data_IF_611911817084
#
_entry.id   IF_611911817084
#
_cell.length_a   1.000
_cell.length_b   1.000
_cell.length_c   1.000
_cell.angle_alpha   90.00
_cell.angle_beta   90.00
_cell.angle_gamma   90.00
#
_symmetry.space_group_name_H-M   'P 1'
#
loop_
_entity.id
_entity.type
_entity.pdbx_description
1 polymer ?
#
# COMPACT_ATOMS: atom_id res chain seq x y z
N UNK A 1 -7.54 -0.91 16.25
CA UNK A 1 -6.74 -1.92 15.18
C UNK A 1 -4.99 -1.95 16.13
N UNK A 2 -4.70 -2.86 15.81
CA UNK A 2 -3.33 -3.34 16.07
C UNK A 2 -2.15 -3.08 15.36
N UNK A 3 -2.23 -3.75 14.00
CA UNK A 3 -1.83 -3.86 12.66
C UNK A 3 -2.34 -3.96 12.24
N UNK A 4 -1.62 -3.37 10.82
CA UNK A 4 -2.54 -3.32 9.43
C UNK A 4 -1.59 -3.74 8.39
N UNK A 5 -1.88 -4.64 7.55
CA UNK A 5 -1.50 -5.57 6.37
C UNK A 5 -1.83 -4.59 5.24
N UNK A 6 -1.01 -4.57 3.86
CA UNK A 6 -0.94 -3.44 2.83
C UNK A 6 -0.61 -4.80 1.82
N UNK A 7 -2.06 -4.79 1.40
CA UNK A 7 -2.47 -5.94 0.22
C UNK A 7 -2.37 -5.33 -0.80
N UNK A 8 -2.38 -5.86 -2.66
CA UNK A 8 -3.03 -5.41 -3.14
C UNK A 8 -4.19 -5.96 -3.96
N UNK A 9 -5.07 -5.65 -5.15
CA UNK A 9 -5.62 -6.71 -5.50
C UNK A 9 -6.35 -6.24 -6.45
N UNK A 10 -6.60 -7.16 -7.82
CA UNK A 10 -6.89 -6.56 -8.75
C UNK A 10 -8.35 -7.24 -9.27
N UNK A 11 -9.59 -6.78 -9.75
CA UNK A 11 -10.69 -7.41 -9.61
C UNK A 11 -10.67 -8.68 -10.64
N UNK A 12 -10.36 -8.43 -11.61
CA UNK A 12 -9.88 -9.24 -12.76
C UNK A 12 -8.82 -10.33 -12.02
N UNK A 13 -7.69 -10.83 -11.45
CA UNK A 13 -6.95 -11.33 -11.23
C UNK A 13 -6.37 -11.44 -10.01
N UNK A 14 -6.79 -11.49 -8.89
CA UNK A 14 -6.69 -11.82 -7.70
C UNK A 14 -5.58 -10.61 -6.67
N UNK A 15 -4.84 -11.23 -5.54
CA UNK A 15 -3.96 -10.93 -5.29
C UNK A 15 -2.82 -10.29 -6.36
N UNK A 16 -2.36 -9.25 -6.28
CA UNK A 16 -1.11 -8.74 -7.09
C UNK A 16 0.23 -8.05 -6.41
N UNK A 17 0.86 -7.31 -7.10
CA UNK A 17 1.87 -6.72 -6.68
C UNK A 17 1.49 -5.49 -5.97
N UNK A 18 2.40 -4.68 -4.99
CA UNK A 18 1.59 -3.74 -4.18
C UNK A 18 1.29 -1.86 -5.22
N UNK A 19 0.41 -1.46 -5.25
CA UNK A 19 0.06 -0.41 -6.26
C UNK A 19 -0.65 -0.75 -7.94
N UNK A 20 -0.17 -1.92 -8.09
CA UNK A 20 -0.90 -2.29 -9.26
C UNK A 20 -2.21 -2.74 -9.48
N UNK A 21 -2.71 -2.84 -8.63
CA UNK A 21 -4.18 -3.32 -8.36
C UNK A 21 -5.29 -2.36 -8.30
N UNK A 22 -6.22 -2.55 -8.00
CA UNK A 22 -7.70 -1.85 -8.01
C UNK A 22 -7.88 -1.27 -6.69
N UNK A 23 -7.12 -1.42 -5.40
CA UNK A 23 -7.43 -1.20 -4.58
C UNK A 23 -7.56 0.52 -4.49
N UNK A 24 -8.49 1.44 -4.16
CA UNK A 24 -8.36 2.65 -3.45
C UNK A 24 -7.78 3.47 -2.71
N UNK A 25 -6.28 3.62 -2.92
CA UNK A 25 -5.55 4.17 -1.94
C UNK A 25 -5.47 5.05 -1.20
N UNK A 26 -5.93 5.97 -1.75
CA UNK A 26 -6.58 7.47 -1.67
C UNK A 26 -7.91 7.32 -0.53
N UNK A 27 -9.09 6.49 -0.85
CA UNK A 27 -10.19 6.16 0.13
C UNK A 27 -9.57 5.71 1.34
N UNK A 28 -8.85 4.32 1.38
CA UNK A 28 -8.07 3.58 2.34
C UNK A 28 -7.13 4.74 3.15
N UNK A 29 -6.90 6.03 2.61
CA UNK A 29 -5.95 6.64 3.44
C UNK A 29 -6.66 8.00 4.37
N UNK A 30 -7.93 8.18 3.00
CA UNK A 30 -8.99 8.85 4.43
C UNK A 30 -9.40 8.38 5.15
N UNK A 31 -9.83 6.99 5.46
CA UNK A 31 -10.71 6.11 6.42
C UNK A 31 -9.94 6.11 7.65
N UNK A 32 -8.42 5.33 6.82
CA UNK A 32 -7.59 5.39 8.42
C UNK A 32 -6.79 6.82 8.74
N UNK A 33 -7.16 7.92 8.48
CA UNK A 33 -7.00 9.55 9.15
C UNK A 33 -8.16 9.60 9.47
N UNK A 34 -9.42 9.52 8.99
CA UNK A 34 -10.63 9.80 9.83
C UNK A 34 -10.51 8.80 11.28
N UNK A 35 -10.37 7.39 11.31
CA UNK A 35 -10.84 6.99 12.48
C UNK A 35 -9.10 7.27 13.52
N UNK A 36 -7.98 8.27 13.23
CA UNK A 36 -6.85 8.80 14.09
C UNK A 36 -5.58 7.54 13.96
N UNK A 37 -5.70 6.79 12.96
CA UNK A 37 -4.93 5.54 12.97
C UNK A 37 -3.11 6.12 12.52
N UNK A 38 -1.90 5.91 13.36
CA UNK A 38 -1.26 6.56 13.88
C UNK A 38 0.06 5.31 13.86
N UNK A 39 -0.46 3.86 13.71
CA UNK A 39 0.36 2.65 13.51
C UNK A 39 0.80 2.15 12.31
N UNK A 40 1.83 1.89 12.69
CA UNK A 40 3.16 1.23 11.60
C UNK A 40 2.29 -0.05 10.50
N UNK A 41 2.38 0.30 9.05
CA UNK A 41 1.30 -0.93 7.74
C UNK A 41 2.87 -1.86 7.85
N UNK A 42 2.51 -2.96 7.43
CA UNK A 42 3.08 -4.12 6.78
C UNK A 42 2.95 -4.50 5.45
N UNK A 43 3.94 -4.17 4.86
CA UNK A 43 3.81 -5.13 3.64
C UNK A 43 3.68 -6.54 3.20
N UNK A 44 2.61 -6.78 3.31
CA UNK A 44 2.19 -7.99 2.71
C UNK A 44 2.52 -8.95 1.58
N UNK A 45 4.18 -8.91 1.29
CA UNK A 45 4.60 -9.13 -0.25
C UNK A 45 5.37 -11.12 -0.42
N UNK A 46 4.64 -11.46 -1.51
CA UNK A 46 5.47 -12.80 -1.72
C UNK A 46 6.12 -12.57 -2.66
N UNK A 47 7.62 -12.73 -3.27
CA UNK A 47 7.83 -12.92 -4.25
C UNK A 47 7.72 -14.00 -5.16
N UNK A 48 8.30 -14.28 -6.25
CA UNK A 48 8.21 -15.28 -7.38
C UNK A 48 9.58 -15.78 -7.67
N UNK A 49 9.76 -16.70 -8.07
CA UNK A 49 11.03 -17.58 -8.21
C UNK A 49 12.18 -16.65 -9.30
N UNK A 50 12.17 -16.02 -9.76
CA UNK A 50 12.95 -14.36 -10.26
C UNK A 50 13.34 -13.45 -9.46
N UNK A 51 12.33 -13.09 -8.58
CA UNK A 51 12.60 -11.91 -7.56
C UNK A 51 13.26 -12.58 -6.35
N UNK A 52 12.99 -13.71 -6.24
CA UNK A 52 13.86 -14.71 -4.90
C UNK A 52 15.29 -14.45 -5.26
N UNK A 53 15.73 -15.10 -6.62
CA UNK A 53 16.73 -14.84 -7.29
C UNK A 53 17.40 -13.58 -7.17
N UNK A 54 17.15 -12.35 -7.15
CA UNK A 54 17.41 -11.49 -6.77
C UNK A 54 16.75 -10.54 -5.74
N UNK A 55 16.76 -10.99 -4.10
CA UNK A 55 15.97 -10.42 -3.05
C UNK A 55 16.28 -8.68 -2.66
N UNK A 56 17.60 -8.23 -2.96
CA UNK A 56 17.76 -6.92 -2.96
C UNK A 56 17.20 -6.29 -4.00
N UNK A 57 17.02 -6.24 -5.19
CA UNK A 57 16.46 -5.89 -6.22
C UNK A 57 14.54 -5.84 -6.08
N UNK A 58 14.42 -6.94 -5.54
CA UNK A 58 13.03 -6.69 -5.28
C UNK A 58 12.48 -6.47 -3.83
N UNK A 59 13.52 -6.32 -3.04
CA UNK A 59 13.29 -5.44 -1.68
C UNK A 59 13.42 -3.90 -1.62
N UNK A 60 13.68 -3.37 -2.95
CA UNK A 60 14.25 -1.99 -3.36
C UNK A 60 12.71 -1.37 -4.32
N UNK A 61 12.51 -2.51 -5.22
CA UNK A 61 11.08 -2.40 -5.68
C UNK A 61 10.28 -2.20 -4.95
N UNK A 62 10.11 -3.43 -4.07
CA UNK A 62 8.35 -2.89 -2.70
C UNK A 62 8.75 -2.04 -2.07
N UNK A 63 9.85 -1.19 -1.73
CA UNK A 63 9.57 0.13 -0.76
C UNK A 63 9.63 1.22 -2.00
N UNK A 64 9.65 1.44 -3.21
CA UNK A 64 9.42 2.25 -4.32
C UNK A 64 7.39 1.96 -4.19
N UNK A 65 7.37 0.73 -4.35
CA UNK A 65 5.77 0.68 -4.53
C UNK A 65 5.07 0.81 -3.62
N UNK A 66 5.52 0.37 -2.59
CA UNK A 66 4.92 0.79 -0.97
C UNK A 66 5.11 2.93 -0.81
N UNK A 67 6.01 3.14 -1.08
CA UNK A 67 6.36 4.50 -0.70
C UNK A 67 4.81 5.25 -1.97
N UNK A 68 4.83 4.73 -2.85
CA UNK A 68 3.49 5.41 -3.91
C UNK A 68 2.32 5.45 -3.55
N UNK A 69 2.14 3.95 -2.86
CA UNK A 69 0.92 3.48 -2.36
C UNK A 69 0.73 4.65 -0.87
N UNK A 70 1.44 5.03 -0.03
CA UNK A 70 1.54 5.83 1.00
C UNK A 70 1.20 7.48 0.51
N UNK A 71 1.85 7.58 -0.59
CA UNK A 71 1.73 9.13 -1.02
C UNK A 71 0.20 9.08 -1.54
N UNK A 72 -0.28 8.35 -1.84
CA UNK A 72 -1.78 8.52 -2.26
C UNK A 72 -2.59 8.01 -1.21
N UNK A 73 -2.32 7.33 -0.66
CA UNK A 73 -3.16 7.33 0.88
C UNK A 73 -3.26 8.62 1.60
N UNK A 74 -1.53 9.27 1.39
CA UNK A 74 -1.61 10.69 2.18
C UNK A 74 -2.40 11.76 1.84
N UNK A 75 -2.62 11.69 0.70
CA UNK A 75 -3.66 12.65 -0.67
C UNK A 75 -4.74 12.56 -0.08
N UNK A 76 -5.70 11.36 -0.28
CA UNK A 76 -6.38 10.89 0.54
C UNK A 76 -6.76 11.35 1.77
N UNK A 77 -6.20 11.35 2.87
CA UNK A 77 -5.81 11.64 4.04
C UNK A 77 -6.12 13.19 3.90
N UNK A 78 -5.24 13.85 3.42
CA UNK A 78 -5.21 15.39 2.67
C UNK A 78 -6.64 15.85 2.51
N UNK A 79 -7.46 15.57 1.33
CA UNK A 79 -8.42 15.66 1.08
C UNK A 79 -9.94 15.72 2.07
N UNK A 80 -9.53 15.28 2.82
CA UNK A 80 -10.53 14.38 3.89
C UNK A 80 -10.63 15.65 4.69
N UNK A 81 -9.42 15.80 5.33
CA UNK A 81 -8.88 17.09 6.45
C UNK A 81 -9.24 18.62 5.60
N UNK A 82 -9.46 18.60 4.60
CA UNK A 82 -9.24 20.09 4.16
C UNK A 82 -8.28 20.37 3.82
N UNK A 83 -7.39 19.97 3.63
CA UNK A 83 -5.80 20.74 3.47
C UNK A 83 -5.42 20.46 2.10
N UNK A 84 -5.43 21.58 0.99
CA UNK A 84 -5.32 21.13 -0.23
C UNK A 84 -4.50 22.92 -0.74
#
# INVERSE_FOLDING_TARGET
>A
MRRIHLKDYRRSGGFCPIGEGDVDWEAVGAALGGIGYDGTLTAEVTPNEEERADMDAYIAKIYKQVASVMQRMRTGAEKEAGID
#
